data_IF_725470760595
#
_entry.id   IF_725470760595
#
_cell.length_a   1.000
_cell.length_b   1.000
_cell.length_c   1.000
_cell.angle_alpha   90.00
_cell.angle_beta   90.00
_cell.angle_gamma   90.00
#
_symmetry.space_group_name_H-M   'P 1'
#
loop_
_entity.id
_entity.type
_entity.pdbx_description
1 polymer ?
#
# COMPACT_ATOMS: atom_id res chain seq x y z
N UNK A 1 1.17 -57.27 -2.09
CA UNK A 1 0.54 -56.09 -1.57
C UNK A 1 1.12 -55.02 -2.79
N UNK A 2 0.12 -54.37 -3.25
CA UNK A 2 0.44 -53.15 -4.12
C UNK A 2 0.86 -53.19 -5.86
N UNK A 3 0.63 -53.67 -6.60
CA UNK A 3 0.85 -52.92 -7.80
C UNK A 3 1.61 -51.67 -8.90
N UNK A 4 2.28 -52.45 -9.28
CA UNK A 4 2.55 -51.71 -10.84
C UNK A 4 2.69 -50.47 -11.28
N UNK A 5 3.48 -49.94 -11.70
CA UNK A 5 3.31 -48.81 -12.62
C UNK A 5 4.96 -49.17 -13.33
N UNK A 6 4.75 -49.63 -14.75
CA UNK A 6 5.39 -49.79 -15.59
C UNK A 6 5.44 -48.88 -16.86
N UNK A 7 6.72 -48.18 -17.23
CA UNK A 7 6.89 -47.30 -18.82
C UNK A 7 6.26 -46.60 -18.77
N UNK A 8 6.94 -45.37 -18.77
CA UNK A 8 8.26 -45.23 -20.22
C UNK A 8 7.76 -44.43 -21.52
N UNK A 9 8.19 -43.48 -21.98
CA UNK A 9 8.01 -42.87 -22.85
C UNK A 9 9.01 -41.51 -23.30
N UNK A 10 10.18 -41.41 -23.39
CA UNK A 10 11.31 -40.83 -23.60
C UNK A 10 10.91 -40.38 -25.17
N UNK A 11 10.59 -39.43 -25.72
CA UNK A 11 11.24 -39.20 -27.61
C UNK A 11 11.49 -37.57 -27.34
N UNK A 12 12.54 -37.17 -27.33
CA UNK A 12 13.36 -35.59 -27.93
C UNK A 12 12.37 -35.96 -29.60
N UNK A 13 11.78 -34.97 -29.98
CA UNK A 13 11.90 -34.96 -31.78
C UNK A 13 12.47 -33.34 -32.07
N UNK A 14 13.66 -33.53 -32.67
CA UNK A 14 13.83 -32.07 -33.19
C UNK A 14 13.63 -33.02 -34.82
N UNK A 15 12.70 -32.03 -35.78
CA UNK A 15 12.55 -31.89 -36.86
C UNK A 15 11.93 -30.40 -37.16
N UNK A 16 12.97 -29.90 -37.99
CA UNK A 16 12.00 -28.59 -38.74
C UNK A 16 10.99 -28.95 -39.77
N UNK A 17 9.99 -27.71 -39.46
CA UNK A 17 9.57 -27.62 -40.58
C UNK A 17 8.15 -26.57 -40.81
N UNK A 18 8.68 -25.19 -41.23
CA UNK A 18 7.99 -24.62 -41.71
C UNK A 18 6.30 -24.65 -41.78
N UNK A 19 5.60 -24.65 -41.63
CA UNK A 19 4.03 -24.84 -41.58
C UNK A 19 3.04 -23.91 -40.51
N UNK A 20 2.19 -23.27 -41.61
CA UNK A 20 1.54 -22.30 -41.03
C UNK A 20 -0.15 -23.33 -39.84
N UNK A 21 0.01 -22.53 -39.32
CA UNK A 21 -1.22 -23.27 -38.46
C UNK A 21 -0.77 -22.80 -37.05
N UNK A 22 -2.58 -22.05 -36.39
CA UNK A 22 -2.93 -20.83 -35.52
C UNK A 22 -2.24 -22.13 -34.13
N UNK A 23 -1.17 -22.32 -33.36
CA UNK A 23 -1.80 -22.32 -32.05
C UNK A 23 -2.23 -21.26 -31.03
N UNK A 24 -3.47 -20.91 -31.17
CA UNK A 24 -3.77 -20.21 -29.82
C UNK A 24 -2.98 -20.32 -28.57
N UNK A 25 -1.82 -19.67 -28.60
CA UNK A 25 -1.52 -19.38 -27.29
C UNK A 25 -2.43 -18.75 -26.09
N UNK A 26 -2.92 -19.78 -25.28
CA UNK A 26 -3.90 -19.78 -24.10
C UNK A 26 -3.24 -18.61 -23.74
N UNK A 27 -3.91 -17.70 -23.54
CA UNK A 27 -3.35 -16.27 -22.51
C UNK A 27 -2.32 -16.93 -20.98
N UNK A 28 -1.33 -16.66 -21.43
CA UNK A 28 -0.43 -17.16 -20.20
C UNK A 28 -1.17 -16.55 -19.24
N UNK A 29 -1.19 -17.73 -18.26
CA UNK A 29 -2.09 -17.39 -16.95
C UNK A 29 -1.08 -16.20 -16.35
N UNK A 30 -0.93 -15.14 -16.59
CA UNK A 30 0.06 -14.43 -15.43
C UNK A 30 0.32 -14.44 -14.03
N UNK A 31 1.19 -15.18 -13.56
CA UNK A 31 1.57 -15.33 -12.63
C UNK A 31 1.65 -14.59 -11.20
N UNK A 32 0.72 -13.97 -10.70
CA UNK A 32 0.56 -12.95 -10.07
C UNK A 32 2.18 -13.22 -9.28
N UNK A 33 2.81 -11.49 -10.31
CA UNK A 33 4.03 -11.36 -9.18
C UNK A 33 4.15 -11.51 -8.07
N UNK A 34 5.29 -11.53 -7.18
CA UNK A 34 5.69 -11.66 -5.89
C UNK A 34 4.95 -10.10 -5.02
N UNK A 35 4.84 -10.91 -4.05
CA UNK A 35 4.24 -9.94 -2.95
C UNK A 35 5.13 -8.64 -2.51
N UNK A 36 4.63 -7.58 -2.79
CA UNK A 36 5.30 -6.08 -1.89
C UNK A 36 4.90 -5.16 -1.28
N UNK A 37 4.86 -4.76 -0.21
CA UNK A 37 4.07 -3.62 0.48
C UNK A 37 5.34 -2.49 0.45
N UNK A 38 4.56 -1.16 0.44
CA UNK A 38 4.58 -0.19 0.35
C UNK A 38 4.01 0.62 1.55
N UNK A 39 5.04 1.18 2.34
CA UNK A 39 4.25 2.08 3.15
C UNK A 39 4.45 3.22 2.87
N UNK A 40 3.46 3.55 3.53
CA UNK A 40 3.07 5.01 2.86
C UNK A 40 2.38 5.97 4.15
N UNK A 41 2.77 7.09 3.74
CA UNK A 41 2.36 8.29 4.82
C UNK A 41 2.40 9.90 4.34
N UNK A 42 2.19 10.67 5.54
CA UNK A 42 2.32 12.26 5.32
C UNK A 42 2.01 12.80 6.60
N UNK A 43 2.18 13.94 6.33
CA UNK A 43 1.93 14.93 7.55
C UNK A 43 1.70 16.16 6.66
N UNK A 44 0.62 16.85 6.73
CA UNK A 44 -0.38 17.18 5.90
C UNK A 44 -1.21 18.81 7.12
N UNK A 45 -0.62 19.91 6.98
CA UNK A 45 -1.10 21.01 7.24
C UNK A 45 -2.74 22.13 6.60
N UNK A 46 -3.60 21.57 6.54
CA UNK A 46 -4.55 21.91 6.04
C UNK A 46 -5.63 23.27 7.01
N UNK A 47 -6.29 24.31 6.11
CA UNK A 47 -6.65 25.22 6.53
C UNK A 47 -8.53 24.60 6.65
N UNK A 48 -9.01 24.15 7.81
CA UNK A 48 -10.72 24.03 7.84
C UNK A 48 -11.08 25.30 7.75
N UNK A 49 -12.15 25.38 7.06
CA UNK A 49 -13.24 26.59 6.72
C UNK A 49 -14.19 26.30 8.05
N UNK A 50 -14.75 27.14 8.02
CA UNK A 50 -15.89 27.09 9.19
C UNK A 50 -16.94 25.87 8.92
N UNK A 51 -16.78 25.03 9.85
CA UNK A 51 -17.71 23.85 9.93
C UNK A 51 -19.20 24.12 9.89
N UNK A 52 -20.31 23.06 9.64
CA UNK A 52 -21.84 23.48 9.23
C UNK A 52 -22.38 23.90 10.76
N UNK A 53 -21.71 23.83 11.75
CA UNK A 53 -22.84 24.10 12.98
C UNK A 53 -21.83 25.64 14.01
N UNK A 54 -20.90 26.02 12.75
CA UNK A 54 -20.33 27.50 13.25
C UNK A 54 -19.99 27.54 14.51
N UNK A 55 -19.76 26.18 15.34
CA UNK A 55 -19.14 25.49 16.50
C UNK A 55 -17.63 25.86 16.64
N UNK A 56 -16.91 25.38 15.64
CA UNK A 56 -15.41 25.23 15.19
C UNK A 56 -15.21 26.59 14.37
N UNK A 57 -14.74 27.36 14.57
CA UNK A 57 -13.89 28.41 13.82
C UNK A 57 -12.66 28.18 13.24
N UNK A 58 -12.46 29.19 11.76
CA UNK A 58 -11.47 28.64 10.99
C UNK A 58 -9.85 28.09 11.53
N UNK A 59 -9.95 26.86 11.38
CA UNK A 59 -8.49 26.78 12.17
C UNK A 59 -7.60 25.77 11.13
N UNK A 60 -6.31 25.95 11.34
CA UNK A 60 -5.15 25.11 11.04
C UNK A 60 -5.62 23.93 11.69
N UNK A 61 -5.79 22.80 10.68
CA UNK A 61 -5.57 21.46 11.71
C UNK A 61 -4.41 20.58 10.48
N UNK A 62 -3.75 19.97 11.79
CA UNK A 62 -2.76 19.06 11.33
C UNK A 62 -3.55 17.85 11.25
N UNK A 63 -2.76 16.91 10.28
CA UNK A 63 -3.54 15.58 10.24
C UNK A 63 -1.75 14.78 9.47
N UNK A 64 -1.43 13.96 10.20
CA UNK A 64 -0.52 12.87 10.22
C UNK A 64 -1.52 11.63 9.51
N UNK A 65 -0.70 10.60 9.15
CA UNK A 65 -1.26 9.52 8.28
C UNK A 65 -0.01 8.59 8.19
N UNK A 66 -0.28 7.36 8.33
CA UNK A 66 0.11 6.46 7.67
C UNK A 66 -0.25 5.33 8.15
N UNK A 67 0.41 4.73 6.61
CA UNK A 67 -0.51 3.11 5.97
C UNK A 67 0.30 2.39 5.04
N UNK A 68 -0.42 1.33 4.62
CA UNK A 68 0.34 0.38 3.77
C UNK A 68 -0.04 0.35 2.53
N UNK A 69 0.25 0.09 1.37
CA UNK A 69 -0.33 -0.31 0.17
C UNK A 69 0.73 -1.53 -0.17
N UNK A 70 -0.72 -2.49 -1.02
CA UNK A 70 0.04 -3.58 -1.60
C UNK A 70 0.46 -2.99 -3.44
N UNK A 71 2.02 -3.00 -3.30
CA UNK A 71 2.05 -2.81 -4.99
C UNK A 71 2.67 -3.82 -5.62
N UNK A 72 2.30 -4.90 -4.98
CA UNK A 72 3.09 -6.41 -5.52
C UNK A 72 1.54 -7.03 -6.44
N UNK A 73 1.95 -8.14 -6.64
CA UNK A 73 0.91 -9.10 -7.35
C UNK A 73 -0.24 -9.89 -6.97
N UNK A 74 0.42 -10.53 -5.63
CA UNK A 74 -0.24 -11.35 -4.86
C UNK A 74 -0.80 -10.69 -3.73
N UNK A 75 -1.78 -11.26 -2.50
CA UNK A 75 -2.03 -10.77 -1.38
C UNK A 75 -1.44 -10.86 -0.28
N UNK A 76 -1.01 -10.17 0.51
CA UNK A 76 -0.15 -10.42 1.68
C UNK A 76 -0.86 -10.57 2.97
N UNK A 77 -0.34 -11.47 3.82
CA UNK A 77 -0.53 -11.95 4.97
C UNK A 77 -0.07 -12.04 5.97
N UNK A 78 -0.77 -12.01 7.10
CA UNK A 78 -0.28 -10.94 8.71
C UNK A 78 0.27 -9.17 8.65
N UNK A 79 -0.30 -8.71 7.76
CA UNK A 79 0.54 -7.46 6.97
C UNK A 79 -0.53 -6.04 8.62
N UNK A 80 0.98 -6.03 9.28
CA UNK A 80 1.11 -5.05 10.02
C UNK A 80 1.48 -3.89 9.68
N UNK A 81 1.51 -2.61 10.90
CA UNK A 81 2.24 -1.13 10.70
C UNK A 81 2.74 -0.98 11.57
N UNK A 82 3.57 -0.43 12.52
CA UNK A 82 4.07 -0.05 13.72
C UNK A 82 4.95 1.28 13.12
N UNK A 83 4.66 2.04 14.26
CA UNK A 83 4.91 3.42 14.49
C UNK A 83 6.37 3.79 15.22
N UNK A 84 7.47 4.25 14.81
CA UNK A 84 8.39 3.69 15.81
C UNK A 84 8.42 4.44 16.71
N UNK A 85 8.32 3.82 18.27
CA UNK A 85 8.19 4.31 19.54
C UNK A 85 6.69 4.16 19.99
N UNK A 86 6.12 3.88 18.73
CA UNK A 86 4.06 3.88 19.20
C UNK A 86 3.60 2.38 19.26
N UNK A 87 2.62 2.30 18.66
CA UNK A 87 1.79 1.15 18.79
C UNK A 87 1.54 0.63 17.89
N UNK A 88 1.76 -0.77 17.03
CA UNK A 88 1.56 -1.63 16.19
C UNK A 88 0.06 -1.97 16.29
N UNK A 89 -0.14 -2.32 14.27
CA UNK A 89 -1.66 -1.81 14.13
C UNK A 89 -2.00 -3.23 13.01
N UNK A 90 -2.93 -3.62 13.25
CA UNK A 90 -3.17 -5.02 12.41
C UNK A 90 -3.94 -4.13 11.03
N UNK A 91 -3.65 -4.74 9.92
CA UNK A 91 -4.63 -4.15 8.38
C UNK A 91 -5.85 -4.37 8.86
N UNK A 92 -7.32 -3.34 9.09
CA UNK A 92 -8.62 -4.33 9.16
C UNK A 92 -8.98 -4.70 8.22
N UNK A 93 -9.67 -6.02 8.50
CA UNK A 93 -11.06 -6.55 7.11
C UNK A 93 -11.85 -5.41 6.37
N UNK A 94 -11.19 -5.97 4.90
CA UNK A 94 -11.85 -5.06 3.94
C UNK A 94 -13.08 -6.34 3.63
N UNK A 95 -14.70 -5.62 3.86
CA UNK A 95 -15.53 -6.49 3.89
C UNK A 95 -16.05 -6.54 2.11
N UNK A 96 -15.58 -5.28 1.18
CA UNK A 96 -15.50 -4.96 -0.12
C UNK A 96 -14.74 -6.37 -0.73
N UNK A 97 -13.53 -5.89 -0.20
CA UNK A 97 -12.72 -7.36 -1.00
C UNK A 97 -12.62 -8.49 -0.34
N UNK A 98 -13.45 -8.75 0.79
CA UNK A 98 -13.46 -10.24 1.04
C UNK A 98 -12.01 -10.70 2.21
N UNK A 99 -11.11 -9.61 2.35
CA UNK A 99 -10.17 -9.53 3.18
C UNK A 99 -10.29 -10.04 4.66
N UNK A 100 -9.47 -10.52 5.51
CA UNK A 100 -9.37 -11.15 6.64
C UNK A 100 -8.44 -9.86 7.24
N UNK A 101 -8.53 -9.56 8.76
CA UNK A 101 -8.01 -8.71 9.59
C UNK A 101 -5.97 -9.68 9.12
N UNK A 102 -5.56 -8.62 8.56
CA UNK A 102 -4.00 -8.95 8.28
C UNK A 102 -4.25 -9.47 7.06
N UNK A 103 -4.78 -9.51 6.14
CA UNK A 103 -4.68 -9.68 4.50
C UNK A 103 -5.24 -8.53 3.84
N UNK A 104 -3.96 -8.27 2.63
CA UNK A 104 -4.09 -6.79 2.02
C UNK A 104 -3.93 -7.17 0.74
N UNK A 105 -4.73 -7.28 -0.32
CA UNK A 105 -4.73 -7.36 -1.87
C UNK A 105 -4.05 -6.50 -2.46
N UNK A 106 -3.52 -7.17 -3.58
CA UNK A 106 -2.68 -6.58 -4.92
C UNK A 106 -3.78 -5.17 -4.86
N UNK A 107 -3.40 -3.66 -5.02
CA UNK A 107 -3.48 -2.73 -5.07
C UNK A 107 -4.33 -2.02 -4.56
N UNK A 108 -4.68 -3.17 -3.22
CA UNK A 108 -5.38 -2.34 -1.78
C UNK A 108 -4.36 -1.46 -0.80
N UNK A 109 -4.79 0.05 -0.71
CA UNK A 109 -4.25 0.61 0.22
C UNK A 109 -5.09 0.85 1.56
N UNK A 110 -4.55 0.50 2.85
CA UNK A 110 -5.13 0.40 4.08
C UNK A 110 -4.48 1.71 5.32
N UNK A 111 -5.12 3.19 5.58
CA UNK A 111 -4.69 3.78 6.37
C UNK A 111 -4.65 3.31 7.67
N UNK A 112 -3.95 2.89 8.58
CA UNK A 112 -4.24 2.96 10.07
C UNK A 112 -3.94 3.56 10.89
N UNK A 113 -2.99 5.09 10.66
CA UNK A 113 -2.55 5.77 12.13
C UNK A 113 -3.22 7.18 11.06
N UNK A 114 -4.19 7.71 11.46
CA UNK A 114 -4.86 8.95 11.25
C UNK A 114 -5.24 9.83 12.49
N UNK A 115 -4.26 10.45 13.01
CA UNK A 115 -4.34 11.84 14.07
C UNK A 115 -4.99 12.69 13.42
N UNK A 116 -5.45 13.76 13.87
CA UNK A 116 -6.09 15.31 13.32
C UNK A 116 -5.89 15.84 15.07
N UNK A 117 -5.61 16.98 14.66
CA UNK A 117 -5.42 18.09 15.95
C UNK A 117 -5.09 19.70 15.62
N UNK A 118 -5.48 20.54 16.08
CA UNK A 118 -5.67 21.64 16.30
C UNK A 118 -4.44 22.39 15.92
N UNK A 119 -4.04 23.71 15.28
CA UNK A 119 -2.63 23.91 14.85
C UNK A 119 -1.97 23.00 14.11
N UNK A 120 -1.03 24.20 13.55
CA UNK A 120 0.04 23.88 12.54
C UNK A 120 1.54 23.71 12.74
N UNK A 121 1.64 22.71 14.02
CA UNK A 121 2.81 22.81 14.56
C UNK A 121 4.01 21.57 13.55
N UNK A 122 5.35 21.86 13.66
CA UNK A 122 6.08 21.30 13.34
C UNK A 122 5.65 19.34 13.76
N UNK A 123 5.30 18.51 13.04
CA UNK A 123 5.29 17.51 13.33
C UNK A 123 5.35 15.72 12.57
N UNK A 124 6.19 15.05 12.85
CA UNK A 124 6.86 13.96 12.07
C UNK A 124 5.67 12.43 11.92
N UNK A 125 5.44 11.55 11.43
CA UNK A 125 5.26 10.04 11.49
C UNK A 125 6.44 9.12 11.18
N UNK A 126 6.64 8.46 11.23
CA UNK A 126 7.46 7.41 10.91
C UNK A 126 7.40 5.62 11.74
N UNK A 127 7.40 5.10 10.48
CA UNK A 127 7.11 3.22 10.86
C UNK A 127 7.47 2.96 10.06
N UNK A 128 7.25 1.57 10.29
CA UNK A 128 7.66 0.46 9.08
C UNK A 128 6.55 -0.42 9.18
N UNK A 129 6.37 -1.43 8.12
CA UNK A 129 5.25 -2.71 7.86
C UNK A 129 5.90 -3.76 7.33
N UNK A 130 5.30 -4.78 7.99
CA UNK A 130 5.70 -6.25 8.38
C UNK A 130 4.72 -6.93 7.81
N UNK A 131 4.87 -7.94 6.80
CA UNK A 131 3.91 -9.02 6.41
C UNK A 131 4.53 -10.75 6.66
N UNK A 132 4.01 -11.62 6.64
CA UNK A 132 4.57 -12.77 6.68
C UNK A 132 5.46 -13.45 5.23
N UNK A 133 5.16 -12.56 4.19
CA UNK A 133 5.61 -12.93 3.01
C UNK A 133 7.06 -11.92 2.79
N UNK A 134 8.16 -12.58 1.52
CA UNK A 134 9.30 -12.06 0.94
C UNK A 134 9.29 -10.98 0.77
N UNK A 135 9.37 -9.50 0.96
CA UNK A 135 9.19 -8.21 0.54
C UNK A 135 10.42 -7.21 0.60
N UNK A 136 10.29 -6.89 -0.27
CA UNK A 136 11.29 -5.58 -0.23
C UNK A 136 11.44 -4.84 0.86
N UNK A 137 13.36 -4.82 1.62
CA UNK A 137 13.07 -4.56 2.80
C UNK A 137 12.68 -2.88 2.94
N UNK A 138 13.48 -2.51 1.81
CA UNK A 138 13.80 -0.75 1.61
C UNK A 138 12.15 -0.02 1.35
N UNK A 139 11.12 -0.64 1.40
CA UNK A 139 9.57 -0.30 0.68
C UNK A 139 8.74 -0.08 2.09
N UNK A 140 9.61 -0.88 3.47
CA UNK A 140 8.98 -1.29 4.05
C UNK A 140 9.01 -0.33 5.50
N UNK A 141 10.03 1.24 5.51
CA UNK A 141 10.41 2.00 6.53
C UNK A 141 9.75 3.26 5.69
N UNK A 142 9.45 4.15 6.21
CA UNK A 142 8.75 5.39 5.86
C UNK A 142 9.37 6.51 7.17
N UNK A 143 9.41 7.65 6.72
CA UNK A 143 9.72 8.46 7.80
C UNK A 143 8.86 10.21 7.21
N UNK A 144 7.82 10.68 7.53
CA UNK A 144 7.32 11.90 7.08
C UNK A 144 7.34 12.64 7.77
N UNK A 145 7.87 14.14 7.54
CA UNK A 145 7.59 15.26 7.96
C UNK A 145 6.92 16.48 7.64
N UNK A 146 6.42 17.20 8.13
CA UNK A 146 5.94 18.98 7.52
C UNK A 146 7.24 19.59 8.26
N UNK A 147 8.36 19.66 7.35
CA UNK A 147 8.92 20.82 7.50
C UNK A 147 8.62 22.50 6.97
N UNK A 148 7.56 22.14 6.45
CA UNK A 148 7.37 23.63 5.64
C UNK A 148 6.75 23.93 6.67
N UNK A 149 6.87 25.80 7.24
CA UNK A 149 6.12 26.64 7.64
C UNK A 149 5.73 26.87 6.37
N UNK A 150 4.00 26.27 6.51
CA UNK A 150 2.70 26.89 5.53
C UNK A 150 3.10 28.32 5.51
N UNK A 151 3.66 29.39 5.25
CA UNK A 151 3.58 30.57 4.18
C UNK A 151 2.25 30.74 3.05
N UNK A 152 1.24 30.86 3.97
CA UNK A 152 0.06 31.82 3.34
C UNK A 152 0.10 32.20 1.85
N UNK A 153 0.13 31.76 0.90
CA UNK A 153 0.43 32.29 -0.32
C UNK A 153 -0.69 33.42 -0.07
N UNK A 154 -0.10 34.66 -0.36
CA UNK A 154 -1.28 35.60 -0.34
C UNK A 154 -1.81 35.58 -1.23
N UNK A 155 -3.87 35.38 -1.14
CA UNK A 155 -4.78 34.78 -1.97
C UNK A 155 -5.48 34.18 -2.75
N UNK A 156 -4.80 32.98 -2.17
CA UNK A 156 -5.30 31.61 -3.01
C UNK A 156 -5.33 30.53 -1.60
N UNK A 157 -6.49 30.21 -1.32
CA UNK A 157 -7.10 29.85 -0.30
C UNK A 157 -6.82 28.05 -0.39
N UNK A 158 -5.26 27.88 0.33
CA UNK A 158 -4.57 26.84 1.20
C UNK A 158 -4.86 25.77 0.58
N UNK A 159 -4.74 25.66 -1.07
CA UNK A 159 -5.14 24.33 -1.91
C UNK A 159 -3.41 24.33 -1.56
N UNK A 160 -2.83 23.61 -1.26
CA UNK A 160 -1.28 22.70 -1.31
C UNK A 160 -1.53 21.15 -2.21
N UNK A 161 -0.70 21.23 -3.36
CA UNK A 161 -0.51 20.44 -4.40
C UNK A 161 -0.26 19.16 -3.66
N UNK A 162 -0.99 17.84 -3.96
CA UNK A 162 -0.90 16.51 -3.15
C UNK A 162 0.08 15.90 -4.20
N UNK A 163 1.22 16.27 -3.87
CA UNK A 163 2.46 15.27 -4.63
C UNK A 163 3.22 14.77 -3.54
N UNK A 164 3.00 13.46 -3.29
CA UNK A 164 3.61 12.70 -2.64
C UNK A 164 5.34 12.72 -2.71
N UNK A 165 6.02 13.80 -1.65
CA UNK A 165 7.02 13.69 -1.85
C UNK A 165 8.01 11.79 -1.19
N UNK A 166 8.05 11.39 -2.76
CA UNK A 166 9.36 10.22 -2.98
C UNK A 166 10.42 10.12 -2.27
#
# INVERSE_FOLDING_TARGET
MRKTLTRAAASIAAVGAIGAGALVAAPQAQAAGPGDLQIIGGVNCTFSPWGPNWSDGPQWQMHRWMGVKNVGGSTMHKVTITEFGGPTKWVPANKTRKTKVGDLQAGQTSVLFSTKWKGCWPSSISGYTISEQVENPLNNVGFWQNVRKAEPKDGENGKQELTPTS
#
